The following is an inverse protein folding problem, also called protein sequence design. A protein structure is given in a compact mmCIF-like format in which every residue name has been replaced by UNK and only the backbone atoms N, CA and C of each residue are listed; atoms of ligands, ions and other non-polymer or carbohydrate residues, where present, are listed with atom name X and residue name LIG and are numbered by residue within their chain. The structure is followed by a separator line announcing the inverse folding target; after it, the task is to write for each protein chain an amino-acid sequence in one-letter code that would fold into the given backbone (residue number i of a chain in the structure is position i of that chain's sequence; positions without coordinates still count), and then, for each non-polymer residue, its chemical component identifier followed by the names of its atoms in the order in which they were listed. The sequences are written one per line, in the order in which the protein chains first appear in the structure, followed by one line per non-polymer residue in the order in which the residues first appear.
data_IF_747901845576
#
_entry.id   IF_747901845576
#
_cell.length_a   1.000
_cell.length_b   1.000
_cell.length_c   1.000
_cell.angle_alpha   90.00
_cell.angle_beta   90.00
_cell.angle_gamma   90.00
#
_symmetry.space_group_name_H-M   'P 1'
#
loop_
_entity.id
_entity.type
_entity.pdbx_description
1 polymer ?
#
# COMPACT_ATOMS: atom_id res chain seq x y z
N UNK A 1 0.53 22.90 51.49
CA UNK A 1 -0.09 23.15 50.21
C UNK A 1 0.21 22.80 49.21
N UNK A 2 -0.70 22.28 48.45
CA UNK A 2 -0.63 21.66 47.11
C UNK A 2 0.60 20.90 46.42
N UNK A 3 0.18 19.90 46.00
CA UNK A 3 -0.70 18.74 45.28
C UNK A 3 -0.30 17.38 45.40
N UNK A 4 -0.87 16.76 45.08
CA UNK A 4 -0.82 15.23 44.54
C UNK A 4 -1.38 15.54 42.75
N UNK A 5 -0.45 16.18 42.07
CA UNK A 5 -0.79 15.64 40.78
C UNK A 5 -0.81 14.53 40.29
N UNK A 6 -2.14 13.78 40.65
CA UNK A 6 -2.70 12.50 39.83
C UNK A 6 -2.96 12.91 38.89
N UNK A 7 -3.07 11.14 37.63
CA UNK A 7 -3.26 10.90 37.04
C UNK A 7 -4.06 12.34 35.85
N UNK A 8 -3.50 11.94 34.83
CA UNK A 8 -4.12 12.34 33.72
C UNK A 8 -3.16 10.99 32.60
N UNK A 9 -4.16 10.08 32.90
CA UNK A 9 -5.61 9.83 31.85
C UNK A 9 -5.26 10.35 30.06
N UNK A 10 -5.46 9.15 29.44
CA UNK A 10 -5.74 8.62 28.07
C UNK A 10 -5.16 9.20 27.46
N UNK A 11 -3.71 8.62 26.95
CA UNK A 11 -3.68 8.39 25.25
C UNK A 11 -4.74 7.21 24.87
N UNK A 12 -6.06 7.50 24.82
CA UNK A 12 -6.96 6.90 23.84
C UNK A 12 -7.80 7.53 23.04
N UNK A 13 -6.77 7.37 21.77
CA UNK A 13 -7.55 8.09 20.39
C UNK A 13 -7.45 6.79 19.81
N UNK A 14 -8.33 6.66 19.93
CA UNK A 14 -8.74 5.12 18.87
C UNK A 14 -9.02 6.25 17.85
N UNK A 15 -8.79 5.91 16.73
CA UNK A 15 -9.65 5.58 15.49
C UNK A 15 -8.65 4.56 14.32
N UNK A 16 -9.30 3.43 14.91
CA UNK A 16 -9.37 2.33 13.70
C UNK A 16 -10.06 3.39 12.55
N UNK A 17 -9.18 4.70 11.62
CA UNK A 17 -9.56 4.58 10.40
C UNK A 17 -9.41 3.07 9.95
N UNK A 18 -10.22 2.18 10.01
CA UNK A 18 -10.89 1.29 8.88
C UNK A 18 -11.13 2.55 7.98
N UNK A 19 -9.98 3.43 7.43
CA UNK A 19 -10.10 4.22 5.98
C UNK A 19 -11.59 3.21 5.04
N UNK A 20 -12.89 3.83 4.85
CA UNK A 20 -13.46 3.30 3.68
C UNK A 20 -12.30 4.28 2.54
N UNK A 21 -11.02 3.17 2.52
CA UNK A 21 -9.87 3.33 1.37
C UNK A 21 -11.51 2.70 0.21
N UNK A 22 -11.84 3.55 -0.30
CA UNK A 22 -12.22 3.34 -2.06
C UNK A 22 -11.93 1.80 -1.90
N UNK A 23 -12.30 0.51 -2.21
CA UNK A 23 -12.08 -0.71 -2.63
C UNK A 23 -11.17 -0.42 -4.13
N UNK A 24 -10.37 -0.57 -3.09
CA UNK A 24 -9.39 -0.31 -4.58
C UNK A 24 -9.11 -1.25 -5.55
N UNK A 25 -9.47 -0.76 -6.61
CA UNK A 25 -9.04 -1.59 -7.52
C UNK A 25 -7.91 -2.77 -7.78
N UNK A 26 -8.03 -3.73 -8.00
CA UNK A 26 -7.14 -4.93 -7.88
C UNK A 26 -5.85 -4.45 -8.91
N UNK A 27 -6.27 -3.45 -9.93
CA UNK A 27 -5.59 -2.73 -10.93
C UNK A 27 -4.71 -1.40 -9.54
N UNK A 28 -5.43 -0.65 -9.02
CA UNK A 28 -4.84 0.15 -8.08
C UNK A 28 -4.06 0.01 -7.16
N UNK A 29 -4.36 -1.14 -6.81
CA UNK A 29 -3.28 -2.05 -5.98
C UNK A 29 -1.91 -2.89 -6.85
N UNK A 30 -2.01 -3.21 -7.78
CA UNK A 30 -0.86 -3.34 -8.34
C UNK A 30 0.07 -2.13 -8.72
N UNK A 31 -0.63 -1.29 -9.27
CA UNK A 31 -0.18 -0.12 -9.41
C UNK A 31 0.63 0.85 -8.38
N UNK A 32 0.38 0.82 -7.49
CA UNK A 32 0.78 1.17 -5.75
C UNK A 32 1.92 0.66 -5.82
N UNK A 33 1.76 -0.64 -5.88
CA UNK A 33 2.82 -1.94 -5.48
C UNK A 33 4.01 -2.03 -6.68
N UNK A 34 3.75 -1.68 -7.60
CA UNK A 34 5.19 -1.55 -8.71
C UNK A 34 5.20 0.06 -9.12
N UNK A 35 5.13 1.05 -8.65
CA UNK A 35 5.05 2.35 -8.78
C UNK A 35 4.18 3.07 -10.30
N UNK A 36 3.65 2.54 -10.49
CA UNK A 36 3.14 2.59 -12.14
C UNK A 36 2.18 1.29 -12.87
N UNK A 37 1.27 1.99 -13.45
CA UNK A 37 0.80 0.93 -14.31
C UNK A 37 1.33 0.15 -15.58
N UNK A 38 2.45 0.84 -16.16
CA UNK A 38 3.43 0.12 -16.33
C UNK A 38 4.95 0.52 -16.05
N UNK A 39 5.58 -0.57 -15.95
CA UNK A 39 6.97 -0.83 -15.29
C UNK A 39 7.94 -1.75 -15.76
N UNK A 40 9.18 -1.37 -15.06
CA UNK A 40 9.76 -2.89 -15.58
C UNK A 40 9.99 -4.09 -14.49
N UNK A 41 10.23 -5.05 -14.72
CA UNK A 41 10.56 -6.15 -13.97
C UNK A 41 11.93 -6.21 -13.64
N UNK A 42 11.52 -5.72 -11.80
CA UNK A 42 12.96 -5.56 -11.33
C UNK A 42 13.30 -6.84 -10.40
N UNK A 43 12.83 -8.08 -10.72
CA UNK A 43 13.57 -9.56 -10.37
C UNK A 43 14.45 -9.76 -10.59
N UNK A 44 15.25 -10.66 -10.31
CA UNK A 44 16.25 -11.37 -11.13
C UNK A 44 16.21 -12.81 -11.82
N UNK A 45 16.52 -12.71 -13.12
CA UNK A 45 15.83 -13.66 -14.34
C UNK A 45 16.13 -13.09 -15.67
N UNK A 46 15.87 -14.20 -16.40
CA UNK A 46 15.57 -14.08 -17.84
C UNK A 46 14.89 -13.04 -18.41
N UNK A 47 13.77 -12.58 -17.51
CA UNK A 47 12.98 -11.51 -17.10
C UNK A 47 13.00 -10.43 -16.94
N UNK A 48 14.92 -9.99 -16.36
CA UNK A 48 15.19 -9.00 -15.84
C UNK A 48 15.03 -7.71 -16.70
N UNK A 49 15.11 -6.41 -16.69
CA UNK A 49 14.10 -5.37 -17.55
C UNK A 49 13.37 -5.69 -18.62
N UNK A 50 12.39 -6.34 -17.91
CA UNK A 50 11.31 -6.71 -19.66
C UNK A 50 10.38 -5.65 -19.27
N UNK A 51 9.08 -5.00 -20.24
CA UNK A 51 8.07 -4.32 -19.92
C UNK A 51 7.32 -4.81 -19.34
N UNK A 52 7.01 -4.71 -18.36
CA UNK A 52 5.23 -5.17 -17.84
C UNK A 52 4.33 -4.29 -17.64
N UNK A 53 3.24 -4.82 -17.39
CA UNK A 53 1.75 -3.94 -17.14
C UNK A 53 0.85 -4.92 -16.25
N UNK A 54 0.36 -3.76 -15.27
CA UNK A 54 -1.06 -3.80 -14.49
C UNK A 54 -2.13 -4.18 -15.32
N UNK A 55 -2.77 -5.40 -14.96
CA UNK A 55 -3.74 -5.51 -15.65
C UNK A 55 -5.19 -5.02 -14.56
N UNK A 56 -6.00 -5.45 -15.39
CA UNK A 56 -7.76 -4.84 -14.51
C UNK A 56 -8.01 -5.75 -13.47
N UNK A 57 -7.59 -7.04 -13.37
CA UNK A 57 -8.00 -8.03 -12.66
C UNK A 57 -6.36 -7.69 -11.43
N UNK A 58 -6.06 -6.95 -11.25
CA UNK A 58 -4.69 -6.42 -10.74
C UNK A 58 -3.59 -7.79 -10.85
N UNK A 59 -3.32 -8.52 -12.01
CA UNK A 59 -2.50 -9.08 -12.28
C UNK A 59 -1.19 -8.74 -12.96
N UNK A 60 -0.10 -8.75 -13.02
CA UNK A 60 0.85 -8.37 -13.77
C UNK A 60 1.11 -9.41 -15.38
N UNK A 61 1.22 -8.76 -16.12
CA UNK A 61 1.96 -9.40 -17.49
C UNK A 61 3.13 -8.83 -18.25
N UNK A 62 3.96 -9.60 -18.49
CA UNK A 62 5.44 -9.10 -18.32
C UNK A 62 5.79 -9.50 -19.88
N UNK A 63 6.27 -8.74 -20.82
CA UNK A 63 7.12 -9.25 -22.01
C UNK A 63 8.37 -9.78 -21.59
N UNK A 64 8.75 -11.20 -21.31
CA UNK A 64 9.89 -11.96 -21.72
C UNK A 64 9.53 -12.99 -23.11
#
# INVERSE_FOLDING_TARGET
MKTFSLIATICAVAVVAVSASPAESNLDKCIAENGGKEFTFQGEGNCHGAPCECNDDGSTSCRC
#
